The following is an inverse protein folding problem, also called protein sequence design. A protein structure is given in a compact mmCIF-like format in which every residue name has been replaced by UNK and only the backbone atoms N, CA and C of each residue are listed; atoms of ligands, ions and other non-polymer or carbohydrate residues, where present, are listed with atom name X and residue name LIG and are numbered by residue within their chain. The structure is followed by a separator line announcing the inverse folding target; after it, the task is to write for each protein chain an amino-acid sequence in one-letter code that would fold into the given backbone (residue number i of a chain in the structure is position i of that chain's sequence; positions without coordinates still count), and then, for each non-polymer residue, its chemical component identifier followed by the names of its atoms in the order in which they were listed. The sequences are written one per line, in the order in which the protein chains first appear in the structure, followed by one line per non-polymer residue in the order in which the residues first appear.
data_IF_493350165531
#
_entry.id   IF_493350165531
#
_cell.length_a   1.000
_cell.length_b   1.000
_cell.length_c   1.000
_cell.angle_alpha   90.00
_cell.angle_beta   90.00
_cell.angle_gamma   90.00
#
_symmetry.space_group_name_H-M   'P 1'
#
loop_
_entity.id
_entity.type
_entity.pdbx_description
1 polymer ?
#
# COMPACT_ATOMS: atom_id res chain seq x y z
N UNK A 1 -22.53 7.21 30.82
CA UNK A 1 -22.03 7.48 29.65
C UNK A 1 -20.81 6.96 30.32
N UNK A 2 -20.44 5.35 29.41
CA UNK A 2 -19.01 5.12 29.69
C UNK A 2 -18.75 5.59 28.43
N UNK A 3 -17.59 6.13 28.72
CA UNK A 3 -15.89 6.69 28.13
C UNK A 3 -15.68 5.49 26.97
N UNK A 4 -16.10 5.75 25.33
CA UNK A 4 -15.64 4.64 24.54
C UNK A 4 -14.08 4.68 24.70
N UNK A 5 -13.52 3.64 24.54
CA UNK A 5 -11.90 3.01 25.07
C UNK A 5 -11.68 3.54 23.24
N UNK A 6 -10.65 4.68 23.58
CA UNK A 6 -9.90 5.29 22.18
C UNK A 6 -8.73 4.71 22.34
N UNK A 7 -8.69 3.08 22.30
CA UNK A 7 -7.02 2.77 22.33
C UNK A 7 -7.21 2.79 20.35
N UNK A 8 -6.10 3.88 20.04
CA UNK A 8 -5.89 3.87 18.79
C UNK A 8 -5.42 2.43 18.58
N UNK A 9 -5.98 1.40 17.59
CA UNK A 9 -5.77 -0.07 17.41
C UNK A 9 -4.42 -0.09 16.19
N UNK A 10 -3.83 -0.50 16.71
CA UNK A 10 -2.38 -0.48 15.69
C UNK A 10 -2.57 -0.93 14.12
N UNK A 11 -2.55 -0.37 12.82
CA UNK A 11 -3.20 -0.67 11.91
C UNK A 11 -2.21 -1.91 11.43
N UNK A 12 -2.12 -2.95 11.23
CA UNK A 12 -1.84 -4.00 10.66
C UNK A 12 -1.55 -4.24 9.02
N UNK A 13 -0.36 -3.77 8.72
CA UNK A 13 0.15 -3.96 7.06
C UNK A 13 1.29 -5.03 7.22
N UNK A 14 1.28 -5.51 6.01
CA UNK A 14 2.10 -6.30 5.59
C UNK A 14 3.68 -6.22 5.68
N UNK A 15 5.07 -6.88 6.23
CA UNK A 15 6.25 -6.22 5.71
C UNK A 15 6.34 -6.73 4.29
N UNK A 16 7.31 -6.15 3.45
CA UNK A 16 7.56 -6.55 2.36
C UNK A 16 8.11 -7.87 2.44
N UNK A 17 8.33 -8.48 2.59
CA UNK A 17 8.74 -10.19 3.11
C UNK A 17 7.63 -11.17 2.97
N UNK A 18 6.62 -10.52 4.09
CA UNK A 18 5.32 -10.74 3.58
C UNK A 18 3.92 -10.79 2.85
N UNK A 19 4.66 -9.73 2.06
CA UNK A 19 4.06 -9.55 0.97
C UNK A 19 4.28 -9.93 -0.28
N UNK A 20 5.96 -10.57 -0.32
CA UNK A 20 6.18 -11.91 -1.22
C UNK A 20 5.65 -12.89 -1.18
N UNK A 21 6.08 -12.67 0.49
CA UNK A 21 5.45 -14.68 0.10
C UNK A 21 4.01 -15.29 0.66
N UNK A 22 3.09 -14.07 0.16
CA UNK A 22 1.69 -14.35 0.12
C UNK A 22 1.77 -14.22 -1.74
N UNK A 23 2.20 -13.19 -2.29
CA UNK A 23 2.10 -13.16 -3.68
C UNK A 23 2.67 -14.55 -4.61
N UNK A 24 3.45 -15.07 -3.96
CA UNK A 24 4.54 -16.28 -4.41
C UNK A 24 3.39 -17.65 -4.54
N UNK A 25 2.33 -17.88 -3.57
CA UNK A 25 1.16 -18.65 -3.25
C UNK A 25 0.38 -18.88 -4.40
N UNK A 26 -0.19 -18.24 -5.42
CA UNK A 26 -1.07 -18.15 -6.49
C UNK A 26 -0.39 -19.28 -7.24
N UNK A 27 -0.57 -20.94 -7.64
CA UNK A 27 0.03 -21.39 -8.86
C UNK A 27 -0.54 -20.79 -10.65
N UNK A 28 0.41 -20.04 -11.01
CA UNK A 28 0.51 -19.60 -12.03
C UNK A 28 0.11 -20.06 -13.56
N UNK A 29 0.06 -21.32 -13.49
CA UNK A 29 -0.28 -22.65 -14.12
C UNK A 29 -1.57 -22.51 -14.26
N UNK A 30 -2.41 -22.56 -13.34
CA UNK A 30 -3.48 -22.43 -13.45
C UNK A 30 -4.34 -21.23 -13.56
N UNK A 31 -5.30 -21.18 -14.61
CA UNK A 31 -6.61 -19.65 -14.66
C UNK A 31 -7.06 -19.18 -13.30
N UNK A 32 -7.62 -19.93 -12.50
CA UNK A 32 -7.74 -19.17 -11.49
C UNK A 32 -6.63 -18.51 -10.57
N UNK A 33 -5.28 -19.13 -10.46
CA UNK A 33 -3.93 -18.55 -9.64
C UNK A 33 -3.43 -17.45 -10.38
N UNK A 34 -3.67 -17.66 -11.28
CA UNK A 34 -2.68 -16.47 -12.26
C UNK A 34 -4.07 -14.94 -11.94
N UNK A 35 -5.27 -15.57 -12.02
CA UNK A 35 -6.26 -14.35 -12.20
C UNK A 35 -6.17 -13.48 -10.32
N UNK A 36 -6.13 -14.60 -9.66
CA UNK A 36 -5.93 -14.52 -7.97
C UNK A 36 -4.56 -13.26 -7.78
N UNK A 37 -3.56 -14.00 -8.29
CA UNK A 37 -2.35 -12.85 -8.37
C UNK A 37 -2.46 -11.95 -8.83
N UNK A 38 -2.89 -11.61 -10.11
CA UNK A 38 -3.32 -10.63 -10.08
C UNK A 38 -3.70 -9.66 -10.04
N UNK A 39 -5.09 -10.09 -9.27
CA UNK A 39 -5.78 -9.33 -8.41
C UNK A 39 -5.33 -8.14 -7.55
N UNK A 40 -4.20 -9.08 -6.33
CA UNK A 40 -3.85 -9.06 -5.46
C UNK A 40 -2.50 -7.90 -5.83
N UNK A 41 -1.88 -7.94 -7.21
CA UNK A 41 -1.01 -7.31 -7.43
C UNK A 41 -1.67 -5.64 -7.73
N UNK A 42 -2.78 -5.92 -8.44
CA UNK A 42 -3.52 -4.21 -8.82
C UNK A 42 -4.23 -3.78 -7.57
N UNK A 43 -4.62 -4.53 -6.78
CA UNK A 43 -4.91 -3.96 -5.61
C UNK A 43 -4.09 -3.62 -4.65
N UNK A 44 -2.76 -4.04 -4.76
CA UNK A 44 -1.58 -3.70 -3.67
C UNK A 44 -0.81 -2.46 -4.47
N UNK A 45 -0.58 -2.23 -5.60
CA UNK A 45 -0.12 -1.54 -6.42
C UNK A 45 -1.16 0.13 -7.03
N UNK A 46 -2.64 0.30 -6.85
CA UNK A 46 -3.03 1.29 -6.46
C UNK A 46 -3.51 1.32 -5.43
N UNK A 47 -3.85 0.38 -4.40
CA UNK A 47 -4.19 1.16 -2.94
C UNK A 47 -5.79 1.13 -2.97
N UNK A 48 -6.28 0.82 -3.87
CA UNK A 48 -7.46 0.54 -3.82
C UNK A 48 -8.38 -0.45 -3.39
N UNK A 49 -9.64 -0.32 -2.74
CA UNK A 49 -10.53 -1.44 -1.57
C UNK A 49 -10.91 -2.11 -2.96
N UNK A 50 -11.12 -3.44 -2.46
CA UNK A 50 -11.03 -4.62 -3.27
C UNK A 50 -12.75 -4.67 -3.82
N UNK A 51 -13.82 -4.18 -3.45
CA UNK A 51 -15.29 -3.46 -4.19
C UNK A 51 -14.49 -3.09 -5.20
N UNK A 52 -13.33 -1.62 -5.18
CA UNK A 52 -12.97 -0.94 -6.26
C UNK A 52 -12.34 -1.51 -7.78
N UNK A 53 -11.81 -2.22 -7.19
CA UNK A 53 -11.39 -3.19 -8.26
C UNK A 53 -12.30 -4.20 -8.86
N UNK A 54 -13.25 -4.73 -7.99
CA UNK A 54 -14.24 -5.89 -8.91
C UNK A 54 -15.22 -5.14 -9.71
N UNK A 55 -15.61 -3.29 -9.24
CA UNK A 55 -16.36 -2.91 -10.29
C UNK A 55 -15.33 -2.04 -11.66
N UNK A 56 -13.98 -2.72 -11.57
CA UNK A 56 -13.47 -2.22 -12.68
C UNK A 56 -14.18 -3.15 -14.26
N UNK A 57 -14.53 -2.11 -14.89
CA UNK A 57 -14.40 -2.58 -16.18
C UNK A 57 -12.71 -2.48 -17.39
N UNK A 58 -13.33 -2.86 -18.31
CA UNK A 58 -12.42 -3.15 -19.53
C UNK A 58 -11.99 -1.29 -19.95
N UNK A 59 -13.18 -0.75 -19.75
CA UNK A 59 -13.34 0.95 -20.52
C UNK A 59 -12.55 1.66 -19.69
N UNK A 60 -12.36 1.06 -18.10
CA UNK A 60 -11.72 1.90 -16.96
C UNK A 60 -10.59 1.77 -16.65
N UNK A 61 -9.76 1.20 -17.68
CA UNK A 61 -8.12 0.53 -18.14
C UNK A 61 -7.86 1.41 -19.34
N UNK A 62 -6.66 2.66 -19.00
CA UNK A 62 -5.67 3.54 -19.78
C UNK A 62 -4.72 3.30 -19.75
N UNK A 63 -4.09 2.36 -21.23
CA UNK A 63 -2.72 1.95 -21.40
C UNK A 63 -2.39 2.69 -22.52
N UNK A 64 -2.66 3.66 -23.21
CA UNK A 64 -2.16 4.42 -23.86
C UNK A 64 -1.51 5.51 -23.56
N UNK A 65 -0.20 6.00 -24.19
CA UNK A 65 0.43 7.00 -23.77
C UNK A 65 1.75 6.67 -22.68
N UNK A 66 2.47 7.70 -22.07
CA UNK A 66 3.50 7.48 -21.09
C UNK A 66 3.16 7.07 -20.13
N UNK A 67 1.79 7.23 -19.49
CA UNK A 67 1.84 7.21 -17.57
C UNK A 67 0.75 5.99 -18.14
N UNK A 68 0.16 4.90 -18.41
CA UNK A 68 -0.86 4.06 -17.95
C UNK A 68 -1.49 4.43 -16.42
N UNK A 69 -2.78 4.17 -16.59
CA UNK A 69 -4.02 4.39 -15.19
C UNK A 69 -4.99 3.70 -15.37
N UNK A 70 -5.52 3.41 -14.06
CA UNK A 70 -7.09 2.65 -14.09
C UNK A 70 -7.86 3.97 -13.36
N UNK A 71 -9.01 3.97 -14.04
CA UNK A 71 -9.96 4.70 -13.73
C UNK A 71 -11.03 4.37 -12.24
N UNK A 72 -10.32 4.57 -11.34
CA UNK A 72 -11.83 4.06 -10.11
C UNK A 72 -12.88 4.98 -9.53
N UNK A 73 -14.01 4.38 -9.72
CA UNK A 73 -14.90 5.09 -9.01
C UNK A 73 -14.71 4.81 -7.37
N UNK A 74 -14.97 5.52 -6.20
CA UNK A 74 -15.13 5.38 -4.96
C UNK A 74 -16.36 5.65 -4.65
N UNK A 75 -16.94 5.62 -3.16
CA UNK A 75 -17.83 6.20 -2.49
C UNK A 75 -18.44 7.51 -3.10
N UNK A 76 -19.65 7.41 -3.43
CA UNK A 76 -20.27 8.80 -3.95
C UNK A 76 -20.13 9.03 -5.07
N UNK A 77 -19.54 7.94 -6.12
CA UNK A 77 -19.17 8.26 -7.37
C UNK A 77 -18.54 8.99 -8.08
N UNK A 78 -17.23 9.16 -6.81
CA UNK A 78 -15.94 9.94 -7.34
C UNK A 78 -15.33 9.21 -7.66
N UNK A 79 -14.58 9.68 -8.91
CA UNK A 79 -13.52 8.97 -9.43
C UNK A 79 -12.26 9.50 -9.37
N UNK A 80 -11.01 9.04 -9.67
CA UNK A 80 -9.79 9.38 -9.53
C UNK A 80 -9.16 8.49 -10.67
N UNK A 81 -7.97 9.21 -11.08
CA UNK A 81 -6.73 8.51 -12.13
C UNK A 81 -5.79 7.86 -11.00
N UNK A 82 -5.86 6.25 -11.21
CA UNK A 82 -4.78 5.87 -10.26
C UNK A 82 -3.47 5.62 -11.33
N UNK A 83 -2.59 5.79 -11.52
CA UNK A 83 -0.97 5.28 -11.97
C UNK A 83 -1.02 4.01 -11.82
N UNK A 84 -0.23 3.02 -13.05
CA UNK A 84 -0.52 1.99 -12.73
C UNK A 84 1.63 1.42 -13.16
N UNK A 85 1.94 1.03 -12.02
CA UNK A 85 3.84 1.06 -12.73
C UNK A 85 3.29 -0.01 -13.45
N UNK A 86 4.52 -0.06 -14.08
CA UNK A 86 5.79 -0.85 -15.23
C UNK A 86 5.44 -2.44 -15.22
N UNK A 87 5.77 -2.73 -13.89
CA UNK A 87 5.39 -4.47 -13.25
C UNK A 87 4.03 -4.76 -13.63
N UNK A 88 3.22 -3.90 -13.43
CA UNK A 88 1.77 -4.35 -13.30
C UNK A 88 1.11 -4.48 -14.35
N UNK A 89 1.78 -3.44 -15.20
CA UNK A 89 1.04 -3.39 -16.48
C UNK A 89 1.89 -4.59 -17.57
N UNK A 90 2.47 -5.23 -17.19
CA UNK A 90 3.36 -6.38 -17.43
C UNK A 90 2.33 -7.39 -17.52
N UNK A 91 1.82 -7.31 -16.05
CA UNK A 91 0.60 -8.22 -15.56
C UNK A 91 -0.71 -8.01 -16.26
N UNK A 92 -0.94 -6.94 -16.23
CA UNK A 92 -2.03 -6.50 -17.49
C UNK A 92 -2.51 -7.27 -18.74
N UNK A 93 -0.97 -6.64 -19.34
CA UNK A 93 -1.31 -6.82 -20.57
C UNK A 93 -1.01 -8.81 -20.66
N UNK A 94 -0.78 -9.36 -19.67
CA UNK A 94 -0.61 -10.99 -19.84
C UNK A 94 -1.79 -11.70 -19.39
N UNK A 95 -2.39 -10.82 -18.34
CA UNK A 95 -4.08 -10.87 -18.04
C UNK A 95 -4.57 -10.82 -18.94
N UNK A 96 -4.83 -9.64 -19.50
CA UNK A 96 -6.10 -9.26 -20.73
C UNK A 96 -5.62 -10.62 -21.84
N UNK A 97 -4.84 -11.00 -22.57
CA UNK A 97 -4.71 -11.60 -23.25
C UNK A 97 -4.90 -13.25 -22.94
N UNK A 98 -5.03 -13.55 -21.59
CA UNK A 98 -5.69 -14.64 -21.58
C UNK A 98 -6.99 -14.68 -21.02
N UNK A 99 -7.59 -13.67 -20.60
CA UNK A 99 -9.07 -13.79 -20.10
C UNK A 99 -10.21 -12.96 -20.98
N UNK A 100 -9.11 -12.13 -21.82
CA UNK A 100 -10.12 -10.96 -22.44
C UNK A 100 -9.96 -10.99 -23.87
N UNK A 101 -10.14 -11.99 -24.29
CA UNK A 101 -9.70 -12.21 -25.93
C UNK A 101 -10.77 -11.78 -26.93
N UNK A 102 -11.86 -11.50 -26.51
CA UNK A 102 -12.97 -10.73 -26.80
C UNK A 102 -12.97 -9.16 -26.00
N UNK A 103 -12.74 -7.99 -26.93
CA UNK A 103 -12.69 -6.55 -26.97
C UNK A 103 -14.00 -6.04 -26.09
N UNK A 104 -14.52 -6.53 -25.70
CA UNK A 104 -15.93 -6.12 -24.79
C UNK A 104 -15.41 -4.86 -23.81
N UNK A 105 -15.47 -3.26 -24.11
CA UNK A 105 -15.19 -2.78 -23.16
C UNK A 105 -15.55 -2.28 -22.04
N UNK A 106 -17.45 -2.83 -21.93
CA UNK A 106 -18.11 -3.35 -20.37
C UNK A 106 -18.08 -4.50 -19.69
N UNK A 107 -17.47 -5.25 -20.92
CA UNK A 107 -16.98 -6.64 -19.70
C UNK A 107 -16.40 -6.54 -18.18
N UNK A 108 -16.76 -6.59 -17.29
CA UNK A 108 -15.67 -6.67 -15.67
C UNK A 108 -14.77 -7.43 -16.33
N UNK A 109 -12.97 -6.75 -15.66
CA UNK A 109 -11.96 -7.13 -15.50
C UNK A 109 -11.85 -8.12 -14.76
N UNK A 110 -12.24 -8.37 -13.99
CA UNK A 110 -12.16 -9.77 -12.98
C UNK A 110 -13.97 -10.50 -12.83
N UNK A 111 -13.95 -11.87 -13.60
CA UNK A 111 -14.95 -12.32 -13.43
C UNK A 111 -15.43 -13.46 -13.23
N UNK A 112 -16.03 -14.62 -12.50
CA UNK A 112 -16.61 -15.70 -12.63
C UNK A 112 -16.92 -15.81 -13.73
N UNK A 113 -16.66 -16.90 -14.31
CA UNK A 113 -17.63 -18.22 -15.36
C UNK A 113 -18.27 -19.09 -15.27
N UNK A 114 -19.49 -19.34 -15.12
CA UNK A 114 -20.40 -20.65 -14.64
C UNK A 114 -21.14 -20.96 -16.04
N UNK A 115 -21.33 -22.14 -16.64
CA UNK A 115 -21.89 -22.64 -17.93
C UNK A 115 -21.67 -21.37 -18.97
N UNK A 116 -20.58 -21.17 -19.05
CA UNK A 116 -20.35 -19.81 -20.31
C UNK A 116 -21.03 -18.55 -19.81
N UNK A 117 -21.52 -17.86 -18.87
CA UNK A 117 -21.79 -16.89 -18.30
C UNK A 117 -21.16 -16.34 -17.89
N UNK A 118 -20.58 -15.32 -18.08
CA UNK A 118 -19.25 -14.70 -17.22
C UNK A 118 -20.19 -13.30 -16.62
N UNK A 119 -19.95 -13.22 -15.37
CA UNK A 119 -20.15 -12.75 -14.06
C UNK A 119 -19.18 -11.93 -13.37
N UNK A 120 -19.06 -10.63 -12.52
CA UNK A 120 -18.78 -9.89 -11.72
C UNK A 120 -18.15 -11.13 -10.71
N UNK A 121 -17.19 -11.03 -10.18
CA UNK A 121 -16.37 -11.78 -9.19
C UNK A 121 -16.81 -10.98 -7.91
N UNK A 122 -17.68 -11.73 -6.68
CA UNK A 122 -17.37 -11.62 -5.49
C UNK A 122 -16.80 -11.03 -4.83
N UNK A 123 -16.65 -10.10 -3.75
CA UNK A 123 -15.64 -9.53 -2.40
C UNK A 123 -15.25 -11.45 -1.58
N UNK A 124 -16.50 -12.02 -1.79
CA UNK A 124 -16.47 -13.48 -0.41
C UNK A 124 -15.44 -13.92 -1.63
N UNK A 125 -15.27 -14.18 -2.90
CA UNK A 125 -13.94 -15.11 -3.81
C UNK A 125 -13.26 -14.70 -3.16
N UNK A 126 -12.48 -12.86 -3.35
CA UNK A 126 -11.64 -12.37 -2.85
C UNK A 126 -11.24 -12.57 -1.22
N UNK A 127 -11.77 -12.91 -0.28
CA UNK A 127 -11.50 -13.10 0.70
C UNK A 127 -11.84 -14.57 1.25
N UNK A 128 -11.97 -15.18 0.26
CA UNK A 128 -11.67 -16.45 0.52
C UNK A 128 -10.35 -17.17 -0.16
N UNK A 129 -9.67 -16.06 -1.51
CA UNK A 129 -8.78 -16.87 -2.04
C UNK A 129 -7.60 -15.88 -0.93
N UNK A 130 -7.56 -14.51 -0.37
CA UNK A 130 -6.38 -14.03 0.09
C UNK A 130 -6.19 -14.92 1.43
N UNK A 131 -7.32 -15.43 2.28
CA UNK A 131 -6.98 -16.06 3.40
C UNK A 131 -6.51 -17.81 3.03
N UNK A 132 -6.55 -18.48 1.99
CA UNK A 132 -6.18 -19.37 1.34
C UNK A 132 -4.75 -19.25 1.13
N UNK A 133 -4.31 -18.02 0.80
CA UNK A 133 -3.11 -17.82 0.13
C UNK A 133 -2.14 -17.61 1.23
N UNK A 134 -2.71 -16.49 2.38
CA UNK A 134 -2.42 -16.36 3.49
C UNK A 134 -1.64 -17.50 3.87
N UNK A 135 -3.26 -18.03 4.60
CA UNK A 135 -2.69 -19.57 5.25
C UNK A 135 -1.14 -20.55 4.81
N UNK A 136 -1.02 -20.63 3.53
CA UNK A 136 -0.36 -21.05 2.81
C UNK A 136 1.27 -20.40 3.11
N UNK A 137 1.47 -18.84 2.57
CA UNK A 137 2.41 -18.35 2.91
C UNK A 137 2.43 -18.29 4.49
N UNK A 138 2.09 -18.45 5.67
CA UNK A 138 2.46 -19.05 6.95
C UNK A 138 2.92 -20.37 6.98
N UNK A 139 2.95 -21.06 6.53
CA UNK A 139 3.49 -22.83 6.53
C UNK A 139 5.34 -22.36 5.93
N UNK A 140 5.33 -21.13 4.95
CA UNK A 140 6.86 -20.53 4.56
C UNK A 140 7.52 -19.06 5.08
N UNK A 141 6.64 -18.37 6.28
CA UNK A 141 7.37 -17.38 6.30
C UNK A 141 6.25 -16.66 7.53
N UNK A 142 6.98 -16.33 9.01
CA UNK A 142 6.72 -16.08 10.22
C UNK A 142 6.13 -14.68 10.08
N UNK A 143 6.54 -13.45 9.10
CA UNK A 143 6.26 -12.46 8.85
C UNK A 143 4.80 -11.94 8.73
N UNK A 144 4.08 -13.27 8.07
CA UNK A 144 2.64 -13.30 7.23
C UNK A 144 1.74 -13.16 8.93
N UNK A 145 1.09 -12.09 9.02
CA UNK A 145 -0.05 -12.25 10.08
C UNK A 145 -0.98 -13.44 10.15
N UNK A 146 -1.50 -13.68 11.39
CA UNK A 146 -2.20 -14.95 11.45
C UNK A 146 -3.75 -14.35 10.55
N UNK A 147 -4.38 -13.16 10.34
CA UNK A 147 -5.67 -12.95 9.81
C UNK A 147 -5.39 -12.33 8.62
N UNK A 148 -5.68 -12.41 7.23
CA UNK A 148 -5.69 -11.63 6.15
C UNK A 148 -7.32 -10.94 5.92
N UNK A 149 -6.85 -10.11 4.89
CA UNK A 149 -8.73 -9.88 4.97
C UNK A 149 -7.84 -8.51 3.93
N UNK A 150 -8.54 -7.69 3.13
CA UNK A 150 -8.42 -7.52 1.80
C UNK A 150 -8.27 -6.02 2.19
N UNK A 151 -8.81 -5.35 2.86
CA UNK A 151 -8.13 -3.87 3.26
C UNK A 151 -6.51 -4.13 3.56
N UNK A 152 -5.88 -5.15 4.41
CA UNK A 152 -4.74 -4.82 4.00
C UNK A 152 -3.72 -4.24 3.30
N UNK A 153 -4.17 -5.21 1.84
CA UNK A 153 -3.46 -5.01 0.93
C UNK A 153 -3.15 -2.87 0.95
N UNK A 154 -4.63 -1.87 0.84
CA UNK A 154 -4.58 -0.97 1.00
C UNK A 154 -3.78 -0.37 1.80
N UNK A 155 -3.95 -0.93 3.42
CA UNK A 155 -3.02 -0.32 4.70
C UNK A 155 -1.44 -0.32 4.33
N UNK A 156 -0.73 -1.31 3.88
CA UNK A 156 0.43 -2.23 3.22
C UNK A 156 0.70 -0.71 1.94
N UNK A 157 0.00 -0.62 1.04
CA UNK A 157 0.23 -0.01 0.09
C UNK A 157 0.95 1.74 0.87
N UNK A 158 -0.23 1.87 1.56
CA UNK A 158 -0.21 3.36 2.60
C UNK A 158 0.76 3.33 3.27
N UNK A 159 1.06 2.38 3.72
CA UNK A 159 2.38 2.48 4.62
C UNK A 159 4.19 2.45 4.12
N UNK A 160 3.94 1.30 3.42
CA UNK A 160 4.88 1.66 2.01
C UNK A 160 5.18 2.67 1.42
N UNK A 161 4.21 3.52 0.62
CA UNK A 161 4.44 4.69 0.01
C UNK A 161 5.51 5.89 1.06
N UNK A 162 4.42 5.52 1.72
CA UNK A 162 4.59 6.96 3.59
C UNK A 162 5.95 6.77 3.71
N UNK A 163 6.62 5.47 4.12
CA UNK A 163 8.03 4.65 4.66
C UNK A 163 9.12 5.18 3.39
N UNK A 164 8.30 5.52 2.34
CA UNK A 164 9.50 5.66 1.19
C UNK A 164 9.02 6.89 0.32
N UNK A 165 8.71 7.86 1.51
CA UNK A 165 9.42 9.39 1.56
C UNK A 165 8.20 9.99 0.58
N UNK A 166 6.76 8.99 0.30
CA UNK A 166 5.80 9.80 -0.50
C UNK A 166 4.91 10.74 0.89
N UNK A 167 4.95 12.11 0.74
CA UNK A 167 4.00 13.02 1.84
C UNK A 167 2.61 12.37 2.01
N UNK A 168 2.06 12.85 2.94
CA UNK A 168 0.77 12.51 3.62
C UNK A 168 -0.24 13.04 2.78
N UNK A 169 -0.46 14.08 2.31
CA UNK A 169 -1.39 14.42 1.42
C UNK A 169 -1.78 13.83 -0.10
N UNK A 170 -0.07 13.37 -0.03
CA UNK A 170 -0.36 12.74 -2.03
C UNK A 170 -1.05 11.46 -1.55
N UNK A 171 -0.19 10.25 -0.38
CA UNK A 171 -0.61 9.12 -0.02
C UNK A 171 -2.20 9.29 0.34
N UNK A 172 -3.24 10.67 0.89
CA UNK A 172 -4.31 10.41 0.99
C UNK A 172 -5.05 11.01 -0.34
N UNK A 173 -4.82 11.65 -1.40
CA UNK A 173 -5.22 12.01 -2.53
C UNK A 173 -4.96 10.12 -3.42
N UNK A 174 -3.71 9.60 -3.79
CA UNK A 174 -3.98 8.97 -3.92
C UNK A 174 -4.91 7.31 -3.92
N UNK A 175 -5.01 7.42 -2.35
CA UNK A 175 -6.10 6.23 -2.02
C UNK A 175 -7.53 6.01 -2.07
N UNK A 176 -7.82 8.38 -2.15
CA UNK A 176 -9.14 8.73 -2.34
C UNK A 176 -9.90 8.79 -0.75
N UNK A 177 -9.21 9.01 0.06
CA UNK A 177 -9.27 9.46 1.04
C UNK A 177 -10.17 11.04 1.38
N UNK A 178 -11.69 11.09 1.36
CA UNK A 178 -12.29 12.11 1.81
C UNK A 178 -12.07 13.16 2.98
N UNK A 179 -11.29 12.98 3.65
CA UNK A 179 -11.23 13.41 5.03
C UNK A 179 -9.67 13.16 5.29
N UNK A 180 -8.81 13.91 5.27
CA UNK A 180 -7.03 13.72 5.84
C UNK A 180 -7.67 13.31 7.32
N UNK A 181 -8.47 13.43 7.77
CA UNK A 181 -8.19 12.46 9.47
C UNK A 181 -8.13 11.18 9.44
N UNK A 182 -8.64 10.92 8.57
CA UNK A 182 -8.51 9.16 8.11
C UNK A 182 -6.99 8.74 8.46
N UNK A 183 -6.28 9.54 7.26
CA UNK A 183 -5.12 9.32 6.73
C UNK A 183 -4.02 9.82 7.97
N UNK A 184 -4.18 10.55 8.81
CA UNK A 184 -3.70 11.45 9.99
C UNK A 184 -3.39 10.46 11.26
N UNK A 185 -4.61 9.75 11.08
CA UNK A 185 -5.07 8.42 12.43
C UNK A 185 -4.07 7.46 12.68
N UNK A 186 -3.73 7.16 10.65
CA UNK A 186 -3.16 6.11 10.61
C UNK A 186 -1.74 6.25 10.48
N UNK A 187 -1.19 7.40 10.71
CA UNK A 187 0.45 8.16 10.79
C UNK A 187 0.76 8.35 11.92
N UNK A 188 0.01 8.89 12.71
CA UNK A 188 0.28 9.38 14.38
C UNK A 188 1.21 8.72 14.90
N UNK A 189 1.62 7.46 14.63
CA UNK A 189 2.40 6.82 15.00
C UNK A 189 4.22 6.86 14.13
N UNK A 190 3.98 7.76 13.50
CA UNK A 190 5.39 7.63 12.59
C UNK A 190 6.70 7.70 13.75
N UNK A 191 7.30 6.29 12.93
CA UNK A 191 8.14 6.20 13.54
C UNK A 191 9.00 6.99 13.86
N UNK A 192 9.80 7.23 15.07
CA UNK A 192 11.30 8.14 15.52
C UNK A 192 11.68 8.27 14.47
N UNK A 193 12.48 7.36 13.66
CA UNK A 193 13.32 7.12 13.01
C UNK A 193 12.76 8.09 11.28
N UNK A 194 11.89 8.27 11.23
CA UNK A 194 10.95 8.31 10.07
C UNK A 194 11.59 10.12 10.15
N UNK A 195 10.70 10.00 11.13
CA UNK A 195 11.21 11.62 11.44
C UNK A 195 12.42 12.41 11.50
N UNK A 196 13.28 11.38 12.44
CA UNK A 196 14.55 11.53 12.30
C UNK A 196 15.32 12.14 10.62
N UNK A 197 15.16 10.76 10.06
CA UNK A 197 15.45 11.08 8.58
C UNK A 197 15.03 12.57 7.91
N UNK A 198 13.25 12.40 7.78
CA UNK A 198 13.09 13.80 7.84
C UNK A 198 13.68 15.09 7.48
N UNK A 199 13.77 14.87 9.07
CA UNK A 199 14.70 16.42 9.53
C UNK A 199 15.83 16.83 9.74
N UNK A 200 16.81 15.52 9.05
CA UNK A 200 17.83 15.01 8.51
C UNK A 200 17.84 15.66 7.35
N UNK A 201 17.26 14.81 6.07
CA UNK A 201 16.80 15.17 4.86
C UNK A 201 16.32 17.25 4.49
N UNK A 202 15.51 17.35 5.51
CA UNK A 202 15.29 18.76 5.48
C UNK A 202 16.01 19.93 5.75
N UNK A 203 17.07 19.14 6.88
CA UNK A 203 17.82 20.68 7.37
C UNK A 203 19.44 20.36 6.42
N UNK A 204 19.95 19.41 5.65
CA UNK A 204 20.86 19.24 5.01
C UNK A 204 22.07 20.02 4.58
N UNK A 205 21.10 21.29 4.36
CA UNK A 205 21.90 21.97 3.13
C UNK A 205 21.93 23.51 3.85
N UNK A 206 21.62 23.62 5.05
CA UNK A 206 21.35 24.75 5.89
C UNK A 206 21.49 24.80 7.61
N UNK A 207 21.92 23.61 8.11
CA UNK A 207 21.94 23.51 9.23
C UNK A 207 23.43 24.10 9.50
N UNK A 208 23.53 24.97 10.31
CA UNK A 208 24.88 25.22 10.68
C UNK A 208 25.52 24.10 11.33
N UNK A 209 24.81 23.73 12.28
CA UNK A 209 25.54 22.27 12.99
C UNK A 209 25.89 21.50 12.41
N UNK A 210 25.86 21.21 11.01
CA UNK A 210 26.55 20.32 10.31
C UNK A 210 27.77 20.69 10.04
N UNK A 211 28.42 21.95 9.81
CA UNK A 211 29.54 22.42 9.68
C UNK A 211 30.66 21.78 10.51
N UNK A 212 31.88 21.11 10.20
CA UNK A 212 32.97 20.59 10.69
C UNK A 212 33.35 21.49 12.23
N UNK A 213 33.23 23.02 12.14
CA UNK A 213 33.33 23.79 12.72
C UNK A 213 32.98 23.75 14.52
N UNK A 214 32.01 23.36 14.94
CA UNK A 214 30.66 23.28 15.75
C UNK A 214 31.22 22.08 16.63
N UNK A 215 32.21 21.16 16.09
CA UNK A 215 32.47 19.78 16.80
C UNK A 215 33.23 20.38 18.34
N UNK A 216 32.03 20.73 18.99
CA UNK A 216 32.81 20.97 20.64
C UNK A 216 32.64 19.72 21.01
N UNK A 217 33.73 19.03 21.63
CA UNK A 217 33.53 17.72 22.31
C UNK A 217 33.55 18.38 23.55
N UNK A 218 32.59 17.78 24.25
CA UNK A 218 32.17 18.53 25.65
C UNK A 218 32.35 17.00 26.51
N UNK A 219 33.37 16.38 25.99
CA UNK A 219 34.06 15.39 27.15
C UNK A 219 34.95 15.68 27.48
N UNK A 220 36.00 16.76 27.07
CA UNK A 220 37.35 17.07 27.43
C UNK A 220 37.28 18.47 27.75
N UNK A 221 36.34 19.42 28.04
CA UNK A 221 36.10 21.02 28.10
C UNK A 221 35.54 20.63 30.18
N UNK A 222 36.40 19.78 30.53
CA UNK A 222 36.46 20.24 32.05
C UNK A 222 35.92 21.64 32.93
N UNK A 223 36.25 22.60 32.22
CA UNK A 223 35.81 23.80 32.41
C UNK A 223 34.62 24.05 32.20
N UNK A 224 33.84 24.06 30.79
CA UNK A 224 32.76 24.17 30.61
C UNK A 224 31.86 23.28 31.58
N UNK A 225 32.01 22.24 31.76
CA UNK A 225 30.91 21.13 32.24
C UNK A 225 31.12 21.96 34.04
N UNK A 226 32.03 22.34 34.86
CA UNK A 226 32.67 22.86 35.86
C UNK A 226 31.15 24.37 36.06
N UNK A 227 31.52 25.04 34.74
CA UNK A 227 30.54 26.10 34.82
C UNK A 227 28.84 25.39 34.21
N UNK A 228 28.51 24.80 33.65
CA UNK A 228 27.12 23.94 33.64
C UNK A 228 26.87 23.53 34.76
N UNK A 229 27.55 22.56 35.82
CA UNK A 229 27.13 22.36 37.01
C UNK A 229 27.26 23.43 38.40
N UNK A 230 27.53 24.42 37.68
CA UNK A 230 27.57 25.31 38.82
C UNK A 230 28.35 25.81 39.88
N UNK A 231 30.29 24.75 39.34
CA UNK A 231 30.91 24.48 40.14
C UNK A 231 32.34 25.50 40.12
N UNK A 232 32.26 26.26 41.17
CA UNK A 232 33.33 27.05 40.98
C UNK A 232 35.13 26.75 40.90
#
# INVERSE_FOLDING_TARGET
PKKKDTRVREIEFFSESALKAILEQPDRNKKNGQRDLFFMILMYDTGARAQEILDLRLCNIRMDGKNPYVVITGKGAKTRNVPIMEKTCKHLKSYLHRFHIEDNPEEYLFYIERKGIRSQMSIDNVEKFVARYGKKAQETSTDVPEHLYPHMWRHSRAMHLYRNGMPLPLVAEWLGHAKMDTTRRFYANADTTMKKEAIEKATSDFNPLFSNEYDIDWEDDEDLLKKLYGLK
#
